data_IF_735946662865
#
_entry.id   IF_735946662865
#
_cell.length_a   1.000
_cell.length_b   1.000
_cell.length_c   1.000
_cell.angle_alpha   90.00
_cell.angle_beta   90.00
_cell.angle_gamma   90.00
#
_symmetry.space_group_name_H-M   'P 1'
#
loop_
_entity.id
_entity.type
_entity.pdbx_description
1 polymer ?
#
# COMPACT_ATOMS: atom_id res chain seq x y z
N UNK A 1 -18.79 -20.20 2.98
CA UNK A 1 -18.54 -18.49 2.15
C UNK A 1 -17.82 -17.87 3.51
N UNK A 2 -18.12 -18.23 4.45
CA UNK A 2 -17.69 -17.26 5.47
C UNK A 2 -15.82 -17.20 5.73
N UNK A 3 -15.97 -19.01 6.08
CA UNK A 3 -13.94 -18.45 6.26
C UNK A 3 -13.21 -17.75 4.91
N UNK A 4 -13.59 -18.00 3.64
CA UNK A 4 -13.18 -16.89 2.49
C UNK A 4 -13.20 -15.49 2.63
N UNK A 5 -14.34 -15.40 3.17
CA UNK A 5 -15.15 -13.65 3.52
C UNK A 5 -14.20 -13.53 4.63
N UNK A 6 -13.62 -13.92 5.72
CA UNK A 6 -12.94 -13.81 6.71
C UNK A 6 -11.58 -13.73 6.37
N UNK A 7 -10.87 -14.35 5.21
CA UNK A 7 -10.02 -14.29 4.96
C UNK A 7 -9.27 -13.05 4.28
N UNK A 8 -10.68 -12.45 3.29
CA UNK A 8 -9.97 -11.57 2.58
C UNK A 8 -10.16 -10.12 3.49
N UNK A 9 -11.12 -9.87 4.40
CA UNK A 9 -10.74 -9.01 5.38
C UNK A 9 -9.59 -8.77 6.24
N UNK A 10 -9.60 -10.07 6.45
CA UNK A 10 -8.21 -10.07 7.39
C UNK A 10 -6.82 -9.41 6.56
N UNK A 11 -6.70 -9.66 5.26
CA UNK A 11 -5.88 -9.31 3.99
C UNK A 11 -5.99 -7.49 4.02
N UNK A 12 -7.42 -7.67 3.83
CA UNK A 12 -8.06 -5.97 4.21
C UNK A 12 -7.23 -5.30 5.38
N UNK A 13 -7.83 -5.77 6.56
CA UNK A 13 -6.85 -5.09 7.94
C UNK A 13 -5.50 -5.24 7.44
N UNK A 14 -4.52 -6.16 7.27
CA UNK A 14 -3.12 -6.29 7.30
C UNK A 14 -2.72 -4.97 6.53
N UNK A 15 -3.27 -4.78 5.52
CA UNK A 15 -3.22 -3.27 4.46
C UNK A 15 -3.73 -2.08 5.32
N UNK A 16 -4.45 -2.38 5.93
CA UNK A 16 -5.15 -0.65 6.51
C UNK A 16 -4.41 -0.71 7.97
N UNK A 17 -3.37 -1.68 8.67
CA UNK A 17 -2.83 -1.92 9.41
C UNK A 17 -1.45 -1.13 9.20
N UNK A 18 -0.79 -1.46 8.09
CA UNK A 18 0.35 -0.74 7.43
C UNK A 18 0.47 -0.02 7.37
N UNK A 19 -0.56 0.58 6.60
CA UNK A 19 -0.36 2.31 5.96
C UNK A 19 -0.73 3.09 7.32
N UNK A 20 -1.54 2.69 8.36
CA UNK A 20 -1.27 3.44 9.93
C UNK A 20 -0.49 2.95 10.65
N UNK A 21 0.23 2.27 10.43
CA UNK A 21 1.48 1.99 10.70
C UNK A 21 2.81 3.49 9.73
N UNK A 22 2.44 3.28 9.13
CA UNK A 22 3.58 3.95 7.95
C UNK A 22 3.09 6.03 8.04
N UNK A 23 1.94 5.89 8.43
CA UNK A 23 1.76 7.25 8.48
C UNK A 23 2.30 7.31 10.20
N UNK A 24 1.87 6.92 11.40
CA UNK A 24 2.28 6.86 12.29
C UNK A 24 3.73 7.65 12.67
N UNK A 25 4.82 6.73 11.90
CA UNK A 25 5.93 6.38 11.34
C UNK A 25 6.33 8.56 10.72
N UNK A 26 5.67 8.56 9.99
CA UNK A 26 5.90 9.59 9.10
C UNK A 26 5.35 11.15 10.25
N UNK A 27 4.64 11.10 10.60
CA UNK A 27 4.11 11.89 12.01
C UNK A 27 4.99 11.94 13.04
N UNK A 28 5.62 11.03 13.64
CA UNK A 28 6.72 10.70 14.30
C UNK A 28 8.20 11.60 13.70
N UNK A 29 8.42 11.37 12.78
CA UNK A 29 9.76 11.69 11.88
C UNK A 29 9.60 13.41 11.64
N UNK A 30 8.00 13.75 10.90
CA UNK A 30 7.74 15.56 11.01
C UNK A 30 7.63 15.87 12.47
N UNK A 31 7.29 15.13 13.41
CA UNK A 31 7.46 15.98 15.10
C UNK A 31 9.01 16.37 15.28
N UNK A 32 9.89 14.66 14.76
CA UNK A 32 11.34 14.93 14.98
C UNK A 32 12.26 16.07 14.20
N UNK A 33 11.55 15.94 13.21
CA UNK A 33 12.24 17.58 12.58
C UNK A 33 11.55 18.91 13.27
N UNK A 34 10.72 19.18 13.42
CA UNK A 34 9.92 20.31 14.40
C UNK A 34 10.68 20.62 15.74
N UNK A 35 10.89 19.28 16.33
CA UNK A 35 12.15 19.45 17.56
C UNK A 35 13.52 19.58 17.91
N UNK A 36 14.03 18.86 16.81
CA UNK A 36 15.63 18.90 16.97
C UNK A 36 16.12 19.06 15.12
N UNK A 37 15.52 20.07 14.54
CA UNK A 37 16.30 20.38 13.14
C UNK A 37 17.35 20.05 13.00
N UNK A 38 18.60 20.32 13.89
CA UNK A 38 19.91 20.59 13.71
C UNK A 38 20.38 18.93 13.74
N UNK A 39 19.42 17.76 14.19
CA UNK A 39 19.61 16.79 14.51
C UNK A 39 19.18 15.60 13.53
N UNK A 40 18.01 16.45 13.19
CA UNK A 40 16.95 15.79 11.89
C UNK A 40 17.62 15.02 10.58
N UNK A 41 17.74 13.99 10.46
CA UNK A 41 18.30 13.48 9.05
C UNK A 41 17.37 12.74 8.00
N UNK A 42 16.92 13.55 7.23
CA UNK A 42 16.44 13.55 6.26
C UNK A 42 16.25 11.75 5.86
N UNK A 43 17.52 11.74 5.65
CA UNK A 43 18.05 9.56 4.52
C UNK A 43 17.25 8.51 5.55
N UNK A 44 16.90 9.48 6.84
CA UNK A 44 16.55 8.12 7.82
C UNK A 44 14.93 8.00 7.59
N UNK A 45 14.26 9.36 7.97
CA UNK A 45 13.10 9.30 7.37
C UNK A 45 12.49 8.70 6.13
N UNK A 46 13.29 9.15 5.00
CA UNK A 46 12.95 8.57 3.49
C UNK A 46 13.07 7.08 3.80
N UNK A 47 14.18 6.79 4.43
CA UNK A 47 14.18 4.88 4.22
C UNK A 47 13.42 4.39 4.96
N UNK A 48 13.14 4.49 6.34
CA UNK A 48 12.14 4.61 7.13
C UNK A 48 10.48 4.20 6.38
N UNK A 49 10.15 5.35 5.44
CA UNK A 49 8.98 5.32 4.55
C UNK A 49 8.33 4.30 3.46
N UNK A 50 10.21 4.34 2.77
CA UNK A 50 10.44 3.48 1.82
C UNK A 50 10.17 2.04 1.97
N UNK A 51 10.96 1.94 2.97
CA UNK A 51 10.63 0.72 3.91
C UNK A 51 9.51 -0.20 4.21
N UNK A 52 8.70 0.91 4.71
CA UNK A 52 7.24 0.78 4.37
C UNK A 52 6.62 0.81 3.64
N UNK A 53 6.67 1.26 2.54
CA UNK A 53 6.12 1.10 1.54
C UNK A 53 6.16 -0.14 0.49
N UNK A 54 7.17 -0.73 0.62
CA UNK A 54 7.69 -2.06 0.02
C UNK A 54 6.67 -2.94 0.85
N UNK A 55 6.50 -3.13 2.36
CA UNK A 55 5.68 -3.90 2.80
C UNK A 55 4.30 -3.73 2.31
N UNK A 56 3.96 -2.40 2.21
CA UNK A 56 2.66 -2.10 1.83
C UNK A 56 2.10 -2.67 0.91
N UNK A 57 2.98 -2.38 -0.12
CA UNK A 57 2.95 -2.54 -1.91
C UNK A 57 2.74 -4.45 -1.87
N UNK A 58 3.71 -4.97 -1.08
CA UNK A 58 3.44 -6.57 -0.82
C UNK A 58 2.20 -7.10 -0.56
N UNK A 59 1.52 -6.69 0.12
CA UNK A 59 0.13 -6.70 1.26
C UNK A 59 -0.85 -6.35 0.46
N UNK A 60 -0.72 -5.22 -0.80
CA UNK A 60 -2.17 -4.86 -1.62
C UNK A 60 -1.61 -5.57 -2.28
N UNK A 61 -0.65 -6.54 -3.39
CA UNK A 61 -0.56 -7.13 -4.57
C UNK A 61 -0.99 -8.59 -3.89
N UNK A 62 -0.82 -9.09 -2.40
CA UNK A 62 -1.36 -9.98 -1.77
C UNK A 62 -3.18 -10.34 -1.60
N UNK A 63 -3.68 -8.96 -1.36
CA UNK A 63 -4.99 -8.93 -1.13
C UNK A 63 -5.76 -8.63 -2.36
N UNK A 64 -4.84 -8.13 -3.45
CA UNK A 64 -5.79 -8.20 -4.59
C UNK A 64 -5.61 -9.18 -5.58
N UNK A 65 -4.76 -9.94 -5.24
CA UNK A 65 -4.52 -11.61 -5.86
C UNK A 65 -5.23 -12.39 -5.02
N UNK A 66 -6.12 -12.10 -4.09
CA UNK A 66 -7.00 -12.95 -3.50
C UNK A 66 -8.35 -12.86 -3.61
N UNK A 67 -8.31 -11.38 -3.88
CA UNK A 67 -9.53 -10.78 -4.57
C UNK A 67 -9.59 -11.40 -5.99
N UNK A 68 -9.12 -11.85 -6.75
CA UNK A 68 -8.49 -12.43 -8.24
C UNK A 68 -8.91 -13.68 -8.32
N UNK A 69 -8.05 -14.75 -7.28
CA UNK A 69 -8.31 -15.98 -6.82
C UNK A 69 -9.93 -16.46 -6.78
N UNK A 70 -10.30 -15.72 -5.78
CA UNK A 70 -12.00 -15.89 -5.80
C UNK A 70 -12.69 -16.48 -6.73
N UNK A 71 -12.63 -16.02 -7.91
CA UNK A 71 -13.47 -15.89 -8.84
C UNK A 71 -13.21 -17.29 -10.11
N UNK A 72 -12.92 -18.01 -9.85
CA UNK A 72 -12.77 -19.43 -10.63
C UNK A 72 -11.47 -19.62 -11.35
N UNK A 73 -10.50 -20.73 -10.78
CA UNK A 73 -9.35 -21.13 -11.40
C UNK A 73 -9.09 -20.76 -13.31
N UNK A 74 -10.57 -20.76 -14.07
CA UNK A 74 -10.87 -21.03 -15.07
C UNK A 74 -11.39 -19.75 -15.59
N UNK A 75 -12.22 -19.03 -15.20
CA UNK A 75 -12.51 -17.41 -15.25
C UNK A 75 -11.60 -16.21 -15.65
N UNK A 76 -11.23 -16.23 -16.56
CA UNK A 76 -10.09 -15.29 -17.23
C UNK A 76 -10.24 -14.16 -16.99
N UNK A 77 -11.62 -13.39 -16.28
CA UNK A 77 -11.64 -11.65 -16.06
C UNK A 77 -12.79 -11.57 -15.09
N UNK A 78 -11.42 -11.09 -14.06
CA UNK A 78 -12.27 -10.18 -13.00
C UNK A 78 -11.03 -9.26 -12.58
N UNK A 79 -11.37 -8.22 -13.62
CA UNK A 79 -10.77 -7.01 -13.32
C UNK A 79 -11.08 -6.61 -11.78
N UNK A 80 -9.79 -6.11 -11.20
CA UNK A 80 -9.66 -4.99 -10.42
C UNK A 80 -10.19 -3.82 -11.08
N UNK A 81 -10.69 -2.50 -10.14
CA UNK A 81 -10.77 -1.50 -11.12
C UNK A 81 -9.50 -0.83 -11.70
N UNK A 82 -9.90 -0.07 -13.03
CA UNK A 82 -8.66 0.62 -13.42
C UNK A 82 -8.06 1.06 -12.58
N UNK A 83 -8.26 2.18 -11.35
CA UNK A 83 -7.30 2.56 -10.12
C UNK A 83 -6.69 1.56 -9.27
N UNK A 84 -7.45 0.61 -8.86
CA UNK A 84 -6.63 -0.34 -7.74
C UNK A 84 -5.44 -0.49 -9.25
N UNK A 85 -5.70 -1.29 -10.23
CA UNK A 85 -4.15 -1.73 -10.91
C UNK A 85 -3.33 -0.67 -11.09
N UNK A 86 -4.03 1.17 -11.64
CA UNK A 86 -2.95 1.83 -11.54
C UNK A 86 -1.88 2.15 -10.28
N UNK A 87 -2.85 1.68 -9.17
CA UNK A 87 -2.39 1.91 -7.59
C UNK A 87 -0.81 0.83 -7.73
N UNK A 88 -1.25 -0.87 -8.08
CA UNK A 88 0.01 -1.37 -7.96
C UNK A 88 0.85 -1.12 -8.84
N UNK A 89 0.42 -0.60 -10.00
CA UNK A 89 1.60 -0.07 -11.05
C UNK A 89 2.42 0.66 -10.27
N UNK A 90 1.87 2.03 -9.81
CA UNK A 90 2.69 3.10 -9.32
C UNK A 90 3.78 2.52 -8.00
N UNK A 91 2.83 1.90 -6.72
CA UNK A 91 3.64 1.26 -6.34
C UNK A 91 4.72 0.29 -6.58
N UNK A 92 4.60 -0.49 -7.80
CA UNK A 92 5.73 -1.53 -8.44
C UNK A 92 6.49 -0.42 -8.99
N UNK A 93 6.41 0.48 -9.02
CA UNK A 93 7.32 1.21 -10.21
C UNK A 93 8.40 1.98 -9.24
N UNK A 94 7.69 2.40 -8.17
CA UNK A 94 8.16 3.07 -7.15
C UNK A 94 9.07 2.33 -6.27
N UNK A 95 9.02 0.85 -6.24
CA UNK A 95 9.64 0.11 -5.17
C UNK A 95 10.84 -0.58 -6.54
N UNK A 96 10.88 -0.22 -7.96
CA UNK A 96 11.80 -0.56 -8.76
C UNK A 96 12.97 0.70 -8.56
N UNK A 97 12.54 1.65 -8.72
CA UNK A 97 13.06 2.68 -8.71
C UNK A 97 14.26 2.96 -7.30
N UNK A 98 13.45 3.11 -6.32
CA UNK A 98 14.00 2.74 -4.85
C UNK A 98 14.76 1.57 -4.67
N UNK A 99 14.79 0.37 -5.48
CA UNK A 99 15.26 -0.24 -4.85
C UNK A 99 17.07 -0.05 -6.01
N UNK A 100 16.90 0.58 -7.08
CA UNK A 100 18.05 1.06 -7.91
C UNK A 100 19.00 2.31 -7.65
N UNK A 101 18.73 2.39 -6.36
CA UNK A 101 18.84 3.71 -5.69
C UNK A 101 20.20 3.40 -4.59
N UNK A 102 20.50 4.44 -4.36
CA UNK A 102 21.52 4.26 -2.50
C UNK A 102 20.00 5.01 -1.77
N UNK A 103 19.63 4.95 -0.38
CA UNK A 103 19.23 5.15 0.81
C UNK A 103 19.13 6.55 0.71
N UNK A 104 19.90 7.78 0.28
CA UNK A 104 19.98 9.31 0.73
C UNK A 104 19.96 9.76 -0.81
N UNK A 105 19.46 9.00 -1.67
CA UNK A 105 19.17 9.24 -3.15
C UNK A 105 17.56 9.54 -3.31
N UNK A 106 16.78 8.96 -2.33
CA UNK A 106 15.35 8.67 -2.36
C UNK A 106 15.00 9.78 -1.74
N UNK A 107 14.07 10.64 -2.80
CA UNK A 107 13.47 11.80 -2.22
C UNK A 107 12.67 11.77 -1.41
N UNK A 108 12.35 12.47 0.02
CA UNK A 108 11.39 12.69 0.34
C UNK A 108 9.91 12.53 0.08
N UNK A 109 9.92 13.99 -1.22
CA UNK A 109 8.84 14.27 -1.47
C UNK A 109 8.08 13.02 -1.78
N UNK A 110 9.10 12.28 -3.15
CA UNK A 110 8.34 10.92 -3.80
C UNK A 110 7.98 9.97 -2.93
N UNK A 111 8.37 9.81 -1.60
CA UNK A 111 8.19 8.56 -0.85
C UNK A 111 6.77 9.15 -0.50
N UNK A 112 6.77 10.34 0.70
CA UNK A 112 5.32 10.99 0.89
C UNK A 112 4.12 10.92 -0.12
N UNK A 113 4.61 11.49 -1.07
CA UNK A 113 3.48 10.88 -2.51
C UNK A 113 3.08 9.58 -2.77
N UNK A 114 4.14 8.88 -2.45
CA UNK A 114 3.74 7.47 -2.68
C UNK A 114 2.99 6.88 -1.69
N UNK A 115 3.08 7.53 -0.29
CA UNK A 115 2.35 6.67 0.79
C UNK A 115 0.98 7.68 0.67
N UNK A 116 0.57 8.76 0.49
CA UNK A 116 -0.70 8.91 0.14
C UNK A 116 -1.12 8.58 -1.21
N UNK A 117 -1.03 8.57 -2.05
CA UNK A 117 -1.25 7.43 -2.97
C UNK A 117 -1.89 5.88 -2.63
N UNK A 118 -0.87 5.29 -1.53
CA UNK A 118 -0.99 4.48 -1.20
C UNK A 118 -2.62 4.53 -0.32
N UNK A 119 -2.57 5.45 0.42
CA UNK A 119 -3.84 5.72 1.44
C UNK A 119 -5.33 5.97 0.23
N UNK A 120 -4.80 6.97 -0.76
CA UNK A 120 -6.16 7.31 -1.62
C UNK A 120 -6.80 5.94 -2.20
N UNK A 121 -5.54 5.19 -2.52
CA UNK A 121 -5.58 3.92 -3.09
C UNK A 121 -6.64 2.75 -2.41
N UNK A 122 -6.68 3.03 -0.94
CA UNK A 122 -7.73 2.16 -0.25
C UNK A 122 -9.12 2.07 -0.67
N UNK A 123 -9.65 3.23 -0.62
CA UNK A 123 -11.25 3.10 -0.84
C UNK A 123 -11.15 2.82 -2.32
N UNK A 124 -10.44 2.63 -3.73
CA UNK A 124 -10.78 2.04 -4.45
C UNK A 124 -10.46 0.56 -4.40
N UNK A 125 -9.80 0.22 -3.47
CA UNK A 125 -9.92 -1.47 -3.26
C UNK A 125 -10.91 -1.84 -2.41
N UNK A 126 -11.48 -0.89 -1.43
CA UNK A 126 -12.86 -1.82 -0.55
C UNK A 126 -14.20 -1.72 -1.75
N UNK A 127 -14.25 -0.59 -2.20
CA UNK A 127 -15.08 -0.04 -3.58
C UNK A 127 -15.07 -1.90 -4.48
N UNK A 128 -13.65 -2.21 -4.83
CA UNK A 128 -13.31 -3.66 -5.63
C UNK A 128 -13.80 -4.61 -4.80
N UNK A 129 -13.84 -4.75 -3.11
CA UNK A 129 -14.04 -5.84 -2.82
C UNK A 129 -15.57 -5.98 -2.34
N UNK A 130 -16.94 -4.71 -2.08
CA UNK A 130 -18.02 -4.33 -2.11
C UNK A 130 -18.79 -5.00 -3.34
N UNK A 131 -17.68 -4.19 -4.13
CA UNK A 131 -18.70 -4.89 -5.50
C UNK A 131 -18.11 -6.44 -5.89
N UNK A 132 -17.46 -6.84 -5.40
CA UNK A 132 -17.08 -8.52 -5.38
C UNK A 132 -18.31 -9.22 -4.37
N UNK A 133 -18.59 -8.53 -3.46
CA UNK A 133 -19.57 -9.31 -2.41
C UNK A 133 -21.15 -9.16 -2.76
N UNK A 134 -21.34 -8.17 -3.17
CA UNK A 134 -22.61 -7.88 -3.66
C UNK A 134 -23.10 -8.95 -4.82
N UNK A 135 -21.92 -9.32 -5.67
CA UNK A 135 -22.26 -10.52 -7.04
C UNK A 135 -22.61 -11.55 -6.34
N UNK A 136 -21.78 -12.19 -4.95
CA UNK A 136 -22.03 -13.63 -4.70
C UNK A 136 -23.00 -13.49 -3.43
N UNK A 137 -23.65 -12.67 -3.21
CA UNK A 137 -24.97 -12.54 -2.38
C UNK A 137 -26.30 -13.23 -3.43
#
# INVERSE_FOLDING_TARGET
MEILHGTLLAKYKEVEDALDFAKTVNEQQLRLKQRHTDSYNVDVHCSAIAFGLRGISRKIDALVTALQRRDNPHAARFFVSVRTAKLQEALREYNAATASVAPWEISLDATVNCLELAFGGLESIEDDIYAHEQRWQ
#
